data_IF_341183810572
#
_entry.id   IF_341183810572
#
_cell.length_a   1.000
_cell.length_b   1.000
_cell.length_c   1.000
_cell.angle_alpha   90.00
_cell.angle_beta   90.00
_cell.angle_gamma   90.00
#
_symmetry.space_group_name_H-M   'P 1'
#
loop_
_entity.id
_entity.type
_entity.pdbx_description
1 polymer ?
#
# COMPACT_ATOMS: atom_id res chain seq x y z
N UNK A 1 -5.39 7.79 18.37
CA UNK A 1 -5.78 8.79 19.36
C UNK A 1 -4.37 9.46 19.92
N UNK A 2 -3.84 11.04 19.73
CA UNK A 2 -2.58 10.97 20.41
C UNK A 2 -3.20 10.97 21.58
N UNK A 3 -1.69 11.13 22.54
CA UNK A 3 -1.40 11.20 23.74
C UNK A 3 -1.70 12.52 24.49
N UNK A 4 -1.65 13.61 23.73
CA UNK A 4 -2.41 14.87 23.45
C UNK A 4 -3.10 15.13 22.02
N UNK A 5 -4.77 15.46 22.29
CA UNK A 5 -5.16 15.13 21.35
C UNK A 5 -5.34 16.97 20.87
N UNK A 6 -4.46 16.92 19.72
CA UNK A 6 -4.13 17.94 18.94
C UNK A 6 -6.02 18.56 17.86
N UNK A 7 -5.91 19.93 18.49
CA UNK A 7 -7.23 20.21 17.22
C UNK A 7 -6.84 20.74 16.11
N UNK A 8 -8.05 20.05 14.83
CA UNK A 8 -7.19 20.17 13.52
C UNK A 8 -7.45 18.91 12.67
N UNK A 9 -6.99 18.92 11.84
CA UNK A 9 -6.79 17.84 10.68
C UNK A 9 -5.31 17.83 10.72
N UNK A 10 -4.90 16.75 11.63
CA UNK A 10 -3.65 16.32 12.23
C UNK A 10 -3.00 14.82 11.68
N UNK A 11 -1.91 15.10 11.22
CA UNK A 11 -1.26 13.72 11.04
C UNK A 11 0.04 13.62 11.54
N UNK A 12 0.88 12.10 11.76
CA UNK A 12 2.37 12.39 11.83
C UNK A 12 2.77 11.52 10.70
N UNK A 13 3.97 12.47 10.10
CA UNK A 13 4.26 12.24 9.09
C UNK A 13 5.34 11.22 9.03
N UNK A 14 6.07 10.42 8.99
CA UNK A 14 7.17 9.17 9.32
C UNK A 14 8.07 9.73 8.24
N UNK A 15 9.56 9.26 7.93
CA UNK A 15 10.01 9.19 7.01
C UNK A 15 11.11 8.36 6.89
N UNK A 16 11.35 8.03 5.52
CA UNK A 16 11.99 6.75 4.74
C UNK A 16 12.88 7.46 3.86
N UNK A 17 13.79 6.79 3.66
CA UNK A 17 15.10 7.06 2.81
C UNK A 17 14.99 6.29 1.51
N UNK A 18 14.92 6.96 0.22
CA UNK A 18 15.78 6.04 -0.46
C UNK A 18 17.01 6.09 -0.82
N UNK A 19 17.96 5.07 -0.89
CA UNK A 19 18.91 5.47 -0.97
C UNK A 19 20.35 5.71 -2.09
N UNK A 20 20.53 4.92 -3.01
CA UNK A 20 21.58 5.23 -3.90
C UNK A 20 20.34 5.33 -5.52
N UNK A 21 19.60 4.67 -4.99
CA UNK A 21 17.97 4.49 -6.52
C UNK A 21 16.93 5.41 -7.09
N UNK A 22 16.64 6.10 -7.35
CA UNK A 22 15.31 6.26 -7.87
C UNK A 22 13.78 5.50 -7.08
N UNK A 23 14.00 4.00 -7.77
CA UNK A 23 13.03 3.14 -7.36
C UNK A 23 13.18 2.35 -6.17
N UNK A 24 14.64 2.61 -5.69
CA UNK A 24 14.67 1.90 -4.27
C UNK A 24 13.45 2.13 -3.32
N UNK A 25 13.38 0.96 -2.63
CA UNK A 25 12.07 0.48 -1.88
C UNK A 25 12.53 1.57 -0.46
N UNK A 26 11.93 2.45 -0.37
CA UNK A 26 11.90 3.36 0.63
C UNK A 26 11.64 2.62 1.95
N UNK A 27 10.55 1.96 2.07
CA UNK A 27 9.84 1.39 3.23
C UNK A 27 11.37 0.60 3.81
N UNK A 28 12.09 -0.17 3.10
CA UNK A 28 13.28 -1.05 3.91
C UNK A 28 14.39 0.07 4.54
N UNK A 29 13.60 1.48 4.52
CA UNK A 29 14.82 2.53 4.96
C UNK A 29 14.26 3.54 5.94
N UNK A 30 13.45 2.91 6.84
CA UNK A 30 12.32 4.27 8.17
C UNK A 30 14.04 4.96 8.98
N UNK A 31 13.72 6.01 8.58
CA UNK A 31 14.05 7.10 9.73
C UNK A 31 13.61 6.86 11.28
N UNK A 32 14.23 6.04 11.87
CA UNK A 32 13.20 5.56 13.75
C UNK A 32 13.71 7.03 14.27
N UNK A 33 12.61 7.38 15.42
CA UNK A 33 12.98 8.32 16.18
C UNK A 33 12.35 9.75 16.10
N UNK A 34 12.08 9.79 14.46
CA UNK A 34 11.79 11.16 14.26
C UNK A 34 10.42 10.91 13.34
N UNK A 35 10.00 11.93 14.00
CA UNK A 35 7.90 12.35 13.35
C UNK A 35 7.81 13.54 13.29
N UNK A 36 7.38 14.18 12.33
CA UNK A 36 7.31 15.31 12.05
C UNK A 36 5.29 15.40 12.42
N UNK A 37 4.71 15.95 13.27
CA UNK A 37 3.34 16.09 13.05
C UNK A 37 2.69 17.47 12.54
N UNK A 38 1.92 17.44 11.82
CA UNK A 38 1.59 18.24 10.83
C UNK A 38 -0.12 18.46 10.48
N UNK A 39 -0.76 19.95 10.80
CA UNK A 39 -1.62 20.05 10.63
C UNK A 39 -1.82 20.04 8.88
N UNK A 40 -3.09 19.37 8.19
CA UNK A 40 -3.37 19.32 6.57
C UNK A 40 -3.92 20.24 6.33
N UNK A 41 -4.75 21.14 7.43
CA UNK A 41 -5.49 21.73 6.71
C UNK A 41 -4.91 23.40 6.95
N UNK A 42 -4.68 23.65 8.64
CA UNK A 42 -3.45 25.25 8.06
C UNK A 42 -2.18 25.13 7.48
N UNK A 43 -2.11 24.24 6.63
CA UNK A 43 -0.73 23.85 6.11
C UNK A 43 0.72 24.01 6.97
N UNK A 44 0.76 24.15 8.33
CA UNK A 44 1.79 23.86 9.20
C UNK A 44 2.25 22.76 9.85
N UNK A 45 3.89 22.82 10.13
CA UNK A 45 4.32 22.01 10.98
C UNK A 45 4.06 22.24 12.40
N UNK A 46 3.18 21.82 13.13
CA UNK A 46 2.64 21.56 14.31
C UNK A 46 3.97 21.66 15.30
N UNK A 47 5.26 20.00 15.22
CA UNK A 47 6.26 19.98 15.85
C UNK A 47 7.04 18.94 15.55
N UNK A 48 8.09 18.87 16.07
CA UNK A 48 8.94 17.44 15.37
C UNK A 48 9.08 16.84 16.75
N UNK A 49 8.42 15.31 16.59
CA UNK A 49 8.53 14.70 17.88
C UNK A 49 10.21 14.01 17.48
N UNK A 50 11.02 13.85 18.32
CA UNK A 50 12.38 13.27 18.17
C UNK A 50 12.57 12.54 19.73
N UNK A 51 12.88 11.38 19.40
CA UNK A 51 13.08 9.77 20.43
C UNK A 51 14.84 9.66 20.56
N UNK A 52 15.26 10.67 20.87
CA UNK A 52 16.60 10.20 20.76
C UNK A 52 17.27 9.17 21.81
N UNK A 53 16.72 8.65 23.03
CA UNK A 53 16.73 7.18 23.32
C UNK A 53 16.46 6.06 22.29
N UNK A 54 16.06 6.12 21.43
CA UNK A 54 15.76 5.18 20.84
C UNK A 54 16.21 5.42 19.62
N UNK A 55 17.45 6.12 18.84
CA UNK A 55 17.55 6.09 17.91
C UNK A 55 18.49 5.26 17.09
N UNK A 56 18.05 4.36 16.01
CA UNK A 56 18.41 3.09 15.42
C UNK A 56 18.92 3.67 13.89
N UNK A 57 20.46 3.06 13.70
CA UNK A 57 21.10 3.95 12.11
C UNK A 57 19.79 3.65 11.39
N UNK A 58 19.70 4.15 10.06
CA UNK A 58 18.71 3.33 9.26
C UNK A 58 19.17 2.21 8.62
N UNK A 59 18.37 1.56 8.95
CA UNK A 59 19.16 0.15 8.00
C UNK A 59 19.24 0.29 6.59
N UNK A 60 20.19 -0.26 6.01
CA UNK A 60 21.62 -0.12 5.06
C UNK A 60 21.07 -1.26 3.69
N UNK A 61 20.48 -2.60 4.01
CA UNK A 61 19.82 -3.34 3.90
C UNK A 61 18.39 -3.07 2.31
N UNK A 62 19.09 -3.58 1.21
CA UNK A 62 18.40 -2.82 0.18
C UNK A 62 17.35 -4.34 0.24
N UNK A 63 15.78 -4.07 0.34
CA UNK A 63 15.00 -5.07 0.31
C UNK A 63 13.75 -4.63 -1.14
N UNK A 64 14.30 -4.30 -2.50
CA UNK A 64 13.39 -4.42 -3.88
C UNK A 64 13.53 -5.82 -3.70
N UNK A 65 12.13 -5.61 -4.70
CA UNK A 65 11.64 -6.92 -5.09
C UNK A 65 10.83 -6.97 -6.47
N UNK A 66 11.50 -5.53 -7.30
CA UNK A 66 11.13 -5.64 -8.45
C UNK A 66 12.79 -6.41 -9.13
N UNK A 67 12.00 -6.72 -10.34
CA UNK A 67 12.82 -8.18 -11.19
C UNK A 67 14.00 -7.08 -11.60
N UNK A 68 14.24 -5.91 -11.27
CA UNK A 68 15.47 -5.12 -12.14
C UNK A 68 16.18 -5.25 -11.05
N UNK A 69 15.77 -5.43 -9.67
CA UNK A 69 17.00 -5.35 -8.73
C UNK A 69 17.26 -6.85 -7.93
N UNK A 70 16.82 -7.80 -9.14
CA UNK A 70 16.94 -9.50 -8.17
C UNK A 70 18.36 -9.88 -9.52
N UNK A 71 19.14 -10.09 -8.71
CA UNK A 71 20.50 -10.94 -9.38
C UNK A 71 20.38 -11.95 -10.13
N UNK A 72 19.34 -13.40 -9.14
CA UNK A 72 18.63 -14.20 -10.25
C UNK A 72 17.35 -14.36 -9.91
N UNK A 73 16.64 -14.16 -11.14
CA UNK A 73 15.05 -14.64 -11.07
C UNK A 73 15.03 -16.13 -11.32
N UNK A 74 13.99 -16.90 -10.26
CA UNK A 74 14.11 -18.76 -10.41
C UNK A 74 13.51 -18.92 -12.15
N UNK A 75 14.02 -20.29 -12.42
CA UNK A 75 13.10 -20.82 -13.23
C UNK A 75 12.38 -21.04 -13.08
N UNK A 76 11.11 -20.71 -15.01
CA UNK A 76 10.00 -20.58 -15.19
C UNK A 76 9.39 -21.87 -14.27
N UNK A 77 8.33 -21.98 -14.15
CA UNK A 77 7.54 -23.07 -14.14
C UNK A 77 6.58 -23.85 -15.73
N UNK A 78 6.46 -24.97 -15.56
CA UNK A 78 5.65 -25.06 -16.62
C UNK A 78 4.89 -24.41 -16.93
N UNK A 79 3.80 -23.96 -17.85
CA UNK A 79 3.05 -23.35 -18.37
C UNK A 79 1.31 -23.86 -18.15
N UNK A 80 0.99 -23.06 -17.41
CA UNK A 80 -1.03 -23.51 -17.65
C UNK A 80 -1.70 -22.74 -18.37
N UNK A 81 -2.37 -23.60 -18.87
CA UNK A 81 -3.15 -23.23 -19.59
C UNK A 81 -4.87 -23.21 -19.48
N UNK A 82 -5.69 -22.05 -19.24
CA UNK A 82 -6.84 -22.06 -18.88
C UNK A 82 -8.28 -21.89 -20.06
N UNK A 83 -8.36 -22.59 -20.31
CA UNK A 83 -9.20 -22.39 -21.34
C UNK A 83 -11.20 -22.99 -20.89
N UNK A 84 -11.73 -21.77 -22.07
CA UNK A 84 -13.21 -22.26 -21.70
C UNK A 84 -13.36 -22.58 -23.47
N UNK A 85 -13.96 -23.06 -23.98
CA UNK A 85 -13.32 -23.30 -24.83
C UNK A 85 -15.45 -22.77 -25.65
N UNK A 86 -16.39 -23.12 -25.01
CA UNK A 86 -17.61 -22.40 -24.71
C UNK A 86 -17.93 -21.31 -24.03
N UNK A 87 -16.65 -20.29 -23.86
CA UNK A 87 -17.19 -19.41 -22.71
C UNK A 87 -17.00 -19.32 -21.71
N UNK A 88 -17.34 -18.16 -20.51
CA UNK A 88 -17.46 -18.10 -19.63
C UNK A 88 -19.39 -18.57 -18.86
N UNK A 89 -19.44 -18.74 -18.03
CA UNK A 89 -20.93 -20.05 -17.49
C UNK A 89 -21.38 -18.61 -16.20
N UNK A 90 -21.06 -17.43 -16.99
CA UNK A 90 -22.06 -16.22 -16.06
C UNK A 90 -22.72 -15.00 -17.22
N UNK A 91 -23.04 -14.53 -17.17
CA UNK A 91 -24.06 -13.44 -17.51
C UNK A 91 -23.56 -11.69 -17.07
N UNK A 92 -23.18 -10.97 -17.77
CA UNK A 92 -22.65 -9.88 -16.68
C UNK A 92 -23.84 -8.50 -17.79
N UNK A 93 -24.59 -7.96 -16.58
CA UNK A 93 -25.84 -6.62 -17.01
C UNK A 93 -25.85 -5.44 -16.29
N UNK A 94 -24.35 -4.76 -17.05
CA UNK A 94 -24.23 -3.07 -16.45
C UNK A 94 -23.23 -4.15 -14.93
N UNK A 95 -23.77 -3.90 -14.07
CA UNK A 95 -23.20 -4.37 -12.62
C UNK A 95 -23.72 -5.64 -11.80
N UNK A 96 -24.83 -6.06 -11.92
CA UNK A 96 -25.67 -7.48 -12.07
C UNK A 96 -24.96 -8.70 -12.77
N UNK A 97 -24.64 -9.66 -11.61
CA UNK A 97 -24.22 -10.99 -12.60
C UNK A 97 -24.95 -12.11 -12.13
N UNK A 98 -24.98 -13.15 -13.30
CA UNK A 98 -26.15 -14.10 -13.00
C UNK A 98 -24.73 -14.93 -13.44
N UNK A 99 -24.83 -16.06 -12.58
CA UNK A 99 -24.31 -17.31 -12.49
C UNK A 99 -24.56 -18.54 -11.71
N UNK A 100 -24.49 -19.67 -12.67
CA UNK A 100 -25.67 -20.75 -12.14
C UNK A 100 -26.95 -20.14 -11.72
N UNK A 101 -27.41 -20.39 -10.12
CA UNK A 101 -28.26 -20.32 -9.39
C UNK A 101 -27.90 -18.93 -8.91
N UNK A 102 -27.13 -18.35 -9.02
CA UNK A 102 -26.71 -16.93 -7.73
C UNK A 102 -26.91 -15.58 -8.97
N UNK A 103 -27.81 -15.08 -8.27
CA UNK A 103 -27.65 -13.41 -8.47
C UNK A 103 -27.29 -12.77 -7.87
N UNK A 104 -26.22 -11.22 -8.53
CA UNK A 104 -25.83 -10.48 -7.38
C UNK A 104 -25.21 -9.69 -8.07
N UNK A 105 -25.00 -8.05 -7.29
CA UNK A 105 -24.50 -6.88 -7.97
C UNK A 105 -22.93 -6.78 -7.76
N UNK A 106 -22.21 -6.57 -8.24
CA UNK A 106 -20.98 -6.16 -7.85
C UNK A 106 -20.82 -5.13 -7.71
N UNK A 107 -20.64 -3.70 -6.69
CA UNK A 107 -20.88 -2.37 -6.92
C UNK A 107 -18.74 -2.19 -6.06
N UNK A 108 -18.95 -0.90 -6.57
CA UNK A 108 -18.07 0.10 -6.05
C UNK A 108 -18.27 1.35 -5.28
N UNK A 109 -17.23 1.31 -4.18
CA UNK A 109 -17.05 2.80 -3.56
C UNK A 109 -15.80 3.10 -2.81
N UNK A 110 -15.66 4.24 -2.77
CA UNK A 110 -13.75 5.01 -2.23
C UNK A 110 -13.75 4.47 -1.19
N UNK A 111 -14.80 4.10 -0.29
CA UNK A 111 -14.29 3.68 1.00
C UNK A 111 -14.09 2.18 1.63
N UNK A 112 -15.24 1.26 0.77
CA UNK A 112 -14.99 0.06 1.41
C UNK A 112 -14.06 -1.15 0.07
N UNK A 113 -14.23 -0.35 -1.40
CA UNK A 113 -14.04 -0.70 -2.37
C UNK A 113 -14.96 -1.19 -3.23
N UNK A 114 -14.78 -2.88 -3.39
CA UNK A 114 -15.72 -3.76 -4.33
C UNK A 114 -16.63 -4.03 -3.10
N UNK A 115 -17.81 -4.14 -3.29
CA UNK A 115 -19.06 -4.63 -2.60
C UNK A 115 -19.99 -5.88 -3.30
N UNK A 116 -20.75 -6.44 -2.36
CA UNK A 116 -21.73 -7.30 -3.16
C UNK A 116 -23.21 -6.98 -2.91
N UNK A 117 -23.95 -6.66 -3.67
CA UNK A 117 -25.51 -6.59 -3.06
C UNK A 117 -26.48 -7.59 -3.68
#
# INVERSE_FOLDING_TARGET
YFEKPEKGRVVRAQTWVRMEHPKDNGYAHPVDGLVAVVDLVADKLIRIEEHYDKIRPVPKERCNYAAEFQEELREPVKPLDILQPEGVSYDIKGNLIEWENWSFRVGWNMREGLVLN
#
